data_IF_205195849981
#
_entry.id   IF_205195849981
#
_cell.length_a   1.000
_cell.length_b   1.000
_cell.length_c   1.000
_cell.angle_alpha   90.00
_cell.angle_beta   90.00
_cell.angle_gamma   90.00
#
_symmetry.space_group_name_H-M   'P 1'
#
loop_
_entity.id
_entity.type
_entity.pdbx_description
1 polymer ?
#
# COMPACT_ATOMS: atom_id res chain seq x y z
N UNK A 1 -16.34 -17.52 1.57
CA UNK A 1 -16.05 -16.96 -0.05
C UNK A 1 -14.83 -16.68 0.06
N UNK A 2 -13.87 -16.69 -0.84
CA UNK A 2 -12.61 -16.25 -0.91
C UNK A 2 -12.80 -14.45 -1.47
N UNK A 3 -12.24 -13.41 -0.94
CA UNK A 3 -12.54 -12.08 -1.85
C UNK A 3 -11.06 -11.43 -2.29
N UNK A 4 -11.03 -11.28 -3.53
CA UNK A 4 -9.77 -10.83 -4.31
C UNK A 4 -10.10 -9.71 -4.95
N UNK A 5 -9.46 -8.68 -4.65
CA UNK A 5 -9.10 -7.48 -5.55
C UNK A 5 -8.28 -7.21 -6.50
N UNK A 6 -8.36 -6.31 -7.78
CA UNK A 6 -7.16 -6.05 -8.74
C UNK A 6 -7.33 -4.17 -8.67
N UNK A 7 -5.94 -3.83 -8.45
CA UNK A 7 -6.15 -2.24 -8.02
C UNK A 7 -4.69 -1.84 -9.32
N UNK A 8 -5.16 -1.01 -10.30
CA UNK A 8 -4.39 -0.15 -11.08
C UNK A 8 -3.13 0.10 -10.83
N UNK A 9 -1.79 0.09 -11.22
CA UNK A 9 -0.84 1.32 -10.32
C UNK A 9 -1.07 2.48 -10.38
N UNK A 10 -1.55 2.99 -11.58
CA UNK A 10 -2.30 4.15 -12.01
C UNK A 10 -2.86 5.18 -10.79
N UNK A 11 -3.92 3.82 -9.72
CA UNK A 11 -4.29 4.72 -8.26
C UNK A 11 -3.86 5.80 -7.30
N UNK A 12 -2.87 6.32 -7.64
CA UNK A 12 -1.98 7.26 -7.22
C UNK A 12 -1.73 8.33 -7.82
N UNK A 13 -2.22 8.58 -9.40
CA UNK A 13 -1.64 9.48 -10.26
C UNK A 13 -2.43 11.10 -9.93
N UNK A 14 -3.22 10.99 -9.02
CA UNK A 14 -4.03 12.17 -8.70
C UNK A 14 -3.53 12.78 -7.95
N UNK A 15 -3.01 11.91 -6.59
CA UNK A 15 -2.31 12.88 -5.50
C UNK A 15 -0.65 13.17 -5.67
N UNK A 16 -0.70 14.54 -5.39
CA UNK A 16 1.03 15.34 -5.73
C UNK A 16 2.02 14.86 -5.16
N UNK A 17 1.97 14.71 -3.53
CA UNK A 17 2.14 14.63 -2.73
C UNK A 17 2.73 12.97 -1.75
N UNK A 18 4.12 12.89 -1.81
CA UNK A 18 4.28 11.54 -1.29
C UNK A 18 3.38 11.37 0.02
N UNK A 19 3.19 11.93 0.50
CA UNK A 19 2.74 11.64 1.71
C UNK A 19 1.41 11.48 1.44
N UNK A 20 0.20 12.19 0.61
CA UNK A 20 -0.71 11.88 0.24
C UNK A 20 -1.53 10.52 -0.25
N UNK A 21 0.46 10.15 -1.43
CA UNK A 21 -0.15 8.85 -1.87
C UNK A 21 0.02 7.84 -0.74
N UNK A 22 0.96 8.15 -0.15
CA UNK A 22 1.07 7.14 1.50
C UNK A 22 -0.41 7.04 2.54
N UNK A 23 -1.38 7.91 2.55
CA UNK A 23 -2.21 8.18 3.43
C UNK A 23 -2.94 7.22 2.11
N UNK A 24 -3.55 7.54 0.94
CA UNK A 24 -4.29 6.97 -0.08
C UNK A 24 -4.11 5.75 0.31
N UNK A 25 -2.93 5.07 0.32
CA UNK A 25 -2.50 3.77 0.30
C UNK A 25 -2.95 3.07 1.25
N UNK A 26 -2.84 3.64 2.37
CA UNK A 26 -3.20 3.15 3.64
C UNK A 26 -5.04 3.30 4.29
N UNK A 27 -5.31 4.02 3.30
CA UNK A 27 -7.01 4.01 3.41
C UNK A 27 -7.19 2.51 2.55
N UNK A 28 -6.66 2.56 1.62
CA UNK A 28 -7.03 0.59 -0.04
C UNK A 28 -7.00 0.22 1.48
N UNK A 29 -5.81 -0.13 2.00
CA UNK A 29 -5.46 -1.18 2.95
C UNK A 29 -6.41 -1.88 3.90
N UNK A 30 -6.59 -0.49 4.69
CA UNK A 30 -7.99 -0.30 5.64
C UNK A 30 -9.28 -0.72 5.39
N UNK A 31 -9.67 -0.45 3.77
CA UNK A 31 -10.53 -0.90 3.76
C UNK A 31 -10.63 -2.51 2.87
N UNK A 32 -9.33 -3.09 2.36
CA UNK A 32 -9.15 -4.05 2.13
C UNK A 32 -9.16 -5.68 3.66
N UNK A 33 -8.66 -4.55 4.37
CA UNK A 33 -8.82 -5.22 6.14
C UNK A 33 -10.39 -5.39 6.56
N UNK A 34 -10.91 -4.67 6.40
CA UNK A 34 -12.07 -4.32 7.39
C UNK A 34 -12.81 -5.70 6.16
N UNK A 35 -12.96 -5.56 4.89
CA UNK A 35 -13.78 -6.78 4.08
C UNK A 35 -12.99 -7.94 4.11
N UNK A 36 -12.36 -8.20 4.58
CA UNK A 36 -11.00 -9.42 4.72
C UNK A 36 -10.74 -10.05 3.58
N UNK A 37 -10.23 -9.28 2.45
CA UNK A 37 -9.78 -9.25 1.44
C UNK A 37 -8.53 -10.16 1.72
N UNK A 38 -8.26 -11.51 1.03
CA UNK A 38 -7.52 -12.11 0.58
C UNK A 38 -5.87 -11.93 -0.18
N UNK A 39 -6.53 -11.59 -1.12
CA UNK A 39 -5.65 -11.06 -2.38
C UNK A 39 -6.06 -9.79 -2.80
N UNK A 40 -4.66 -9.38 -3.28
CA UNK A 40 -4.42 -8.01 -3.86
C UNK A 40 -3.78 -7.70 -4.92
N UNK A 41 -4.17 -7.74 -6.12
CA UNK A 41 -2.97 -8.09 -7.75
C UNK A 41 -3.27 -6.24 -7.53
N UNK A 42 -1.97 -6.28 -8.03
CA UNK A 42 -1.41 -4.94 -7.71
C UNK A 42 -1.15 -5.19 -9.84
N UNK A 43 -1.99 -4.32 -10.86
CA UNK A 43 -1.87 -4.71 -12.53
C UNK A 43 -1.33 -2.95 -13.31
N UNK A 44 -0.66 -3.22 -14.16
CA UNK A 44 -0.10 -2.03 -14.81
C UNK A 44 -1.03 -1.95 -15.84
N UNK A 45 -1.21 -0.52 -15.63
CA UNK A 45 -2.24 0.06 -16.57
C UNK A 45 -1.31 0.93 -17.82
N UNK A 46 -1.89 1.35 -18.26
CA UNK A 46 -1.70 2.23 -19.81
C UNK A 46 -0.35 3.54 -19.53
N UNK A 47 -0.09 4.38 -18.53
CA UNK A 47 0.39 4.87 -17.72
C UNK A 47 1.13 4.23 -17.00
N UNK A 48 2.57 4.48 -17.15
CA UNK A 48 3.71 3.16 -16.94
C UNK A 48 3.89 3.92 -15.44
N UNK A 49 3.70 4.02 -14.10
CA UNK A 49 4.12 4.63 -12.98
C UNK A 49 5.09 3.79 -12.23
N UNK A 50 6.10 3.11 -12.44
CA UNK A 50 6.36 2.13 -11.77
C UNK A 50 7.03 2.76 -10.09
N UNK A 51 7.43 3.95 -9.63
CA UNK A 51 7.73 4.14 -8.49
C UNK A 51 6.11 4.08 -7.55
N UNK A 52 5.00 4.69 -8.75
CA UNK A 52 3.90 4.23 -7.59
C UNK A 52 3.24 3.49 -7.37
N UNK A 53 3.93 2.04 -8.22
CA UNK A 53 3.79 0.29 -8.28
C UNK A 53 4.62 0.06 -7.30
N UNK A 54 6.00 0.59 -7.17
CA UNK A 54 6.69 -0.09 -6.09
C UNK A 54 5.88 0.91 -4.30
N UNK A 55 5.74 1.73 -4.50
CA UNK A 55 5.26 2.85 -3.29
C UNK A 55 4.30 1.80 -2.75
N UNK A 56 3.18 1.82 -3.59
CA UNK A 56 1.86 0.60 -3.40
C UNK A 56 2.03 -0.67 -2.66
N UNK A 57 2.58 -1.16 -3.37
CA UNK A 57 2.96 -2.67 -3.07
C UNK A 57 4.29 -2.41 -1.56
N UNK A 58 5.00 -1.71 -1.70
CA UNK A 58 5.55 -1.95 -0.40
C UNK A 58 4.77 -1.52 0.52
N UNK A 59 4.03 -0.56 0.67
CA UNK A 59 3.56 -0.04 1.62
C UNK A 59 2.25 -0.78 1.98
N UNK A 60 1.47 -1.61 1.13
CA UNK A 60 0.49 -2.83 1.65
C UNK A 60 0.87 -3.86 2.31
N UNK A 61 2.80 -4.37 1.87
CA UNK A 61 3.07 -5.39 2.45
C UNK A 61 3.74 -4.85 3.97
N UNK A 62 3.70 -3.66 4.13
CA UNK A 62 4.53 -3.49 5.68
C UNK A 62 2.98 -3.22 6.22
N UNK A 63 2.12 -2.92 6.23
CA UNK A 63 0.70 -2.77 6.75
C UNK A 63 0.50 -4.14 6.86
N UNK A 64 0.49 -5.13 6.09
CA UNK A 64 0.02 -6.77 6.38
C UNK A 64 0.95 -7.09 7.54
N UNK A 65 2.24 -6.68 7.18
CA UNK A 65 3.40 -7.37 8.37
C UNK A 65 3.04 -7.43 9.51
N UNK A 66 3.25 -7.89 10.94
CA UNK A 66 2.68 -7.43 12.26
C UNK A 66 4.08 -6.71 12.60
N UNK A 67 3.71 -5.75 13.64
CA UNK A 67 4.51 -4.71 13.88
C UNK A 67 5.75 -4.94 14.32
N UNK A 68 6.00 -5.99 15.18
CA UNK A 68 7.08 -6.44 15.65
C UNK A 68 8.04 -7.45 14.59
N UNK A 69 7.67 -7.43 13.47
CA UNK A 69 8.80 -7.94 12.66
C UNK A 69 9.02 -7.08 11.96
N UNK A 70 8.19 -5.78 11.48
CA UNK A 70 8.31 -4.84 10.91
C UNK A 70 9.41 -4.34 10.45
N UNK A 71 10.54 -4.18 11.67
CA UNK A 71 12.04 -3.13 11.67
C UNK A 71 12.91 -4.39 11.17
N UNK A 72 12.98 -5.97 11.74
CA UNK A 72 13.75 -6.30 10.93
C UNK A 72 13.34 -6.96 9.61
N UNK A 73 11.98 -7.13 8.69
CA UNK A 73 11.48 -7.27 7.31
C UNK A 73 11.75 -5.95 6.34
N UNK A 74 11.46 -5.03 7.25
CA UNK A 74 12.02 -3.28 6.31
C UNK A 74 12.96 -2.94 6.80
N UNK A 75 13.80 -2.39 5.79
CA UNK A 75 15.23 -1.53 6.43
C UNK A 75 14.81 -0.05 6.09
N UNK A 76 15.10 0.85 6.42
CA UNK A 76 15.09 2.37 6.23
C UNK A 76 14.91 2.88 4.87
N UNK A 77 14.13 3.07 4.43
CA UNK A 77 13.80 3.48 2.86
C UNK A 77 13.47 4.66 2.88
N UNK A 78 13.42 5.28 1.86
CA UNK A 78 12.74 6.48 1.53
C UNK A 78 11.40 6.57 0.84
N UNK A 79 10.87 5.40 0.18
CA UNK A 79 9.41 4.60 0.09
C UNK A 79 8.88 5.12 1.63
N UNK A 80 8.87 4.17 2.76
CA UNK A 80 8.58 4.42 4.24
C UNK A 80 8.97 5.60 4.80
N UNK A 81 8.82 6.40 4.67
CA UNK A 81 9.58 7.82 4.96
C UNK A 81 8.31 8.59 5.87
N UNK A 82 7.49 8.34 5.36
CA UNK A 82 5.68 8.45 5.73
C UNK A 82 5.39 7.64 6.59
N UNK A 83 5.65 6.58 6.79
CA UNK A 83 4.85 5.60 7.31
C UNK A 83 4.00 5.98 8.81
N UNK A 84 4.70 6.65 9.32
CA UNK A 84 3.85 7.60 10.39
C UNK A 84 2.32 7.71 10.10
N UNK A 85 2.15 8.62 8.47
CA UNK A 85 0.65 8.71 8.56
C UNK A 85 -0.48 7.57 8.48
N UNK A 86 0.47 6.03 8.36
CA UNK A 86 -0.35 5.18 8.00
C UNK A 86 -1.59 4.49 9.11
N UNK A 87 -2.67 4.48 9.03
CA UNK A 87 -3.36 4.16 10.09
C UNK A 87 -3.23 2.62 10.27
N UNK A 88 -3.33 2.10 11.54
CA UNK A 88 -3.58 0.70 11.90
C UNK A 88 -4.22 0.10 11.04
N UNK A 89 -3.84 -1.43 10.92
CA UNK A 89 -4.93 -2.50 10.67
C UNK A 89 -5.05 -3.42 11.74
N UNK A 90 -6.08 -3.72 12.16
CA UNK A 90 -6.36 -4.33 13.57
C UNK A 90 -7.28 -5.60 13.09
#
# INVERSE_FOLDING_TARGET
MDLSIAIPDSSLIDESSKIDKTRKVSNIARACAIFKVKEIFIYQDKNKNKNDSILLTTILRYLETPQYFRKQLFPKTELLKYAGVLHPLK
#
